data_IF_057038428447
#
_entry.id   IF_057038428447
#
_cell.length_a   1.000
_cell.length_b   1.000
_cell.length_c   1.000
_cell.angle_alpha   90.00
_cell.angle_beta   90.00
_cell.angle_gamma   90.00
#
_symmetry.space_group_name_H-M   'P 1'
#
loop_
_entity.id
_entity.type
_entity.pdbx_description
1 polymer ?
#
# COMPACT_ATOMS: atom_id res chain seq x y z
N UNK A 1 15.00 18.85 26.04
CA UNK A 1 15.88 19.38 24.67
C UNK A 1 15.39 18.72 23.79
N UNK A 2 15.13 19.10 22.42
CA UNK A 2 14.81 18.43 21.54
C UNK A 2 16.25 17.53 20.71
N UNK A 3 15.79 16.54 19.94
CA UNK A 3 16.98 15.54 19.31
C UNK A 3 17.70 16.78 18.20
N UNK A 4 19.43 16.95 18.02
CA UNK A 4 19.26 17.76 16.23
C UNK A 4 18.61 17.20 15.39
N UNK A 5 18.53 17.97 14.53
CA UNK A 5 17.61 17.59 13.10
C UNK A 5 18.86 16.55 12.65
N UNK A 6 19.77 17.13 12.58
CA UNK A 6 21.38 15.98 11.95
C UNK A 6 21.21 14.90 12.09
N UNK A 7 20.89 14.58 13.98
CA UNK A 7 21.36 13.34 14.72
C UNK A 7 19.70 12.49 13.93
N UNK A 8 18.52 12.93 14.08
CA UNK A 8 17.25 12.01 13.47
C UNK A 8 17.13 12.16 12.06
N UNK A 9 18.05 13.14 11.28
CA UNK A 9 17.92 12.39 9.64
C UNK A 9 19.07 10.94 9.66
N UNK A 10 19.84 11.39 10.18
CA UNK A 10 21.22 9.43 10.35
C UNK A 10 20.41 8.69 10.51
N UNK A 11 19.79 8.66 11.80
CA UNK A 11 18.60 7.55 12.49
C UNK A 11 17.83 7.40 11.36
N UNK A 12 16.95 8.03 10.72
CA UNK A 12 15.91 7.72 9.74
C UNK A 12 16.66 7.22 8.38
N UNK A 13 17.67 7.53 8.26
CA UNK A 13 18.10 7.21 7.00
C UNK A 13 18.98 6.07 7.24
N UNK A 14 19.08 5.18 8.44
CA UNK A 14 19.87 4.22 8.51
C UNK A 14 18.78 3.34 8.69
N UNK A 15 17.90 3.34 9.32
CA UNK A 15 16.71 2.68 9.81
C UNK A 15 15.72 2.21 8.37
N UNK A 16 16.08 3.45 7.11
CA UNK A 16 15.30 3.43 5.64
C UNK A 16 15.99 2.20 4.76
N UNK A 17 17.44 2.54 5.09
CA UNK A 17 18.14 1.43 4.44
C UNK A 17 18.82 0.21 4.64
N UNK A 18 18.25 -0.11 6.36
CA UNK A 18 17.89 -1.74 6.40
C UNK A 18 16.89 -2.31 5.46
N UNK A 19 16.03 -2.21 5.06
CA UNK A 19 15.14 -2.10 4.16
C UNK A 19 15.34 -2.29 2.59
N UNK A 20 15.75 -0.79 2.30
CA UNK A 20 15.61 -0.31 1.37
C UNK A 20 17.00 -1.15 0.49
N UNK A 21 18.36 -1.18 1.35
CA UNK A 21 19.36 -1.57 0.66
C UNK A 21 19.68 -3.29 0.37
N UNK A 22 18.74 -3.79 0.59
CA UNK A 22 18.66 -5.07 0.83
C UNK A 22 18.34 -5.79 -0.89
N UNK A 23 17.44 -4.94 -1.70
CA UNK A 23 17.36 -5.54 -3.70
C UNK A 23 18.18 -4.04 -4.52
N UNK A 24 19.21 -4.67 -4.98
CA UNK A 24 19.75 -3.54 -5.83
C UNK A 24 19.38 -4.37 -7.21
N UNK A 25 18.61 -3.25 -8.11
CA UNK A 25 18.55 -3.51 -9.58
C UNK A 25 19.04 -2.63 -9.83
N UNK A 26 19.47 -3.22 -11.37
CA UNK A 26 20.76 -2.65 -12.13
C UNK A 26 20.59 -2.72 -13.67
N UNK A 27 19.92 -2.33 -14.51
CA UNK A 27 19.44 -2.37 -15.96
C UNK A 27 20.35 -1.82 -16.54
N UNK A 28 21.86 -1.10 -16.36
CA UNK A 28 22.29 0.25 -16.79
C UNK A 28 21.87 1.08 -16.70
N UNK A 29 22.45 2.44 -17.70
CA UNK A 29 21.71 3.81 -17.66
C UNK A 29 21.75 4.43 -19.35
N UNK A 30 21.57 5.61 -19.47
CA UNK A 30 21.70 6.26 -20.38
C UNK A 30 21.50 7.80 -20.28
N UNK A 31 22.10 8.66 -21.38
CA UNK A 31 21.69 9.99 -21.55
C UNK A 31 20.52 10.50 -21.03
N UNK A 32 19.54 9.71 -20.99
CA UNK A 32 18.32 10.15 -20.60
C UNK A 32 17.81 10.03 -18.74
N UNK A 33 18.70 9.38 -18.42
CA UNK A 33 18.97 9.75 -16.74
C UNK A 33 19.29 11.02 -16.40
N UNK A 34 19.79 11.72 -17.10
CA UNK A 34 19.94 13.05 -16.77
C UNK A 34 18.88 13.97 -16.94
N UNK A 35 17.84 13.67 -17.31
CA UNK A 35 16.80 14.64 -17.54
C UNK A 35 15.82 14.56 -16.37
N UNK A 36 14.32 15.46 -16.49
CA UNK A 36 13.76 15.79 -15.72
C UNK A 36 13.05 14.37 -15.52
N UNK A 37 12.37 14.08 -14.91
CA UNK A 37 11.72 12.56 -14.49
C UNK A 37 9.80 12.42 -15.32
N UNK A 38 9.60 13.73 -15.41
CA UNK A 38 8.34 13.83 -16.84
C UNK A 38 8.80 13.51 -17.97
N UNK A 39 10.16 14.17 -18.39
CA UNK A 39 10.08 14.19 -19.58
C UNK A 39 10.58 12.75 -20.13
N UNK A 40 11.49 11.79 -18.99
CA UNK A 40 12.14 11.03 -19.01
C UNK A 40 10.68 10.06 -19.38
N UNK A 41 9.38 10.04 -18.77
CA UNK A 41 7.95 9.19 -18.79
C UNK A 41 7.74 9.69 -20.30
N UNK A 42 7.40 10.56 -21.03
CA UNK A 42 7.14 10.82 -21.99
C UNK A 42 8.22 10.98 -23.24
N UNK A 43 9.42 10.28 -23.00
CA UNK A 43 10.51 9.63 -24.03
C UNK A 43 10.47 8.16 -23.72
N UNK A 44 9.58 7.74 -22.74
CA UNK A 44 9.54 6.32 -22.38
C UNK A 44 9.61 5.16 -23.82
N UNK A 45 8.50 5.14 -24.41
CA UNK A 45 8.17 4.70 -25.86
C UNK A 45 9.08 4.56 -26.47
N UNK A 46 10.11 5.58 -26.34
CA UNK A 46 11.38 5.02 -27.68
C UNK A 46 12.39 4.46 -27.04
N UNK A 47 12.28 3.39 -26.06
CA UNK A 47 12.75 2.19 -25.45
C UNK A 47 14.00 2.53 -25.08
N UNK A 48 14.76 3.97 -25.21
CA UNK A 48 16.18 4.09 -24.61
C UNK A 48 16.06 4.30 -22.84
N UNK A 49 15.56 4.05 -22.23
CA UNK A 49 15.72 4.75 -20.62
C UNK A 49 15.59 3.45 -19.83
N UNK A 50 16.32 2.27 -19.81
CA UNK A 50 16.12 0.83 -18.75
C UNK A 50 16.31 1.64 -17.53
N UNK A 51 16.55 2.21 -17.18
CA UNK A 51 16.91 3.34 -15.94
C UNK A 51 15.71 4.31 -15.48
N UNK A 52 14.75 3.95 -16.20
CA UNK A 52 13.65 4.54 -15.60
C UNK A 52 12.53 3.64 -14.90
N UNK A 53 12.51 2.45 -15.68
CA UNK A 53 12.22 0.88 -15.10
C UNK A 53 12.77 0.66 -13.84
N UNK A 54 13.88 0.93 -13.45
CA UNK A 54 14.89 0.74 -12.02
C UNK A 54 14.25 1.65 -11.33
N UNK A 55 13.80 3.04 -11.68
CA UNK A 55 13.34 3.65 -10.36
C UNK A 55 12.11 3.36 -10.54
N UNK A 56 10.97 2.91 -11.48
CA UNK A 56 9.69 2.71 -10.93
C UNK A 56 10.09 1.38 -10.05
N UNK A 57 10.24 0.75 -9.81
CA UNK A 57 10.72 -0.23 -9.33
C UNK A 57 10.93 -0.29 -7.56
N UNK A 58 12.23 0.67 -7.35
CA UNK A 58 12.59 1.15 -6.23
C UNK A 58 11.83 2.44 -5.56
N UNK A 59 10.67 2.88 -6.47
CA UNK A 59 10.03 3.89 -6.14
C UNK A 59 8.53 3.71 -5.46
N UNK A 60 7.98 2.02 -6.19
CA UNK A 60 7.34 0.97 -5.62
C UNK A 60 7.61 0.76 -4.26
N UNK A 61 9.31 0.26 -3.95
CA UNK A 61 9.71 -0.30 -2.49
C UNK A 61 9.36 0.84 -1.69
N UNK A 62 9.99 2.10 -2.32
CA UNK A 62 10.12 3.32 -1.05
C UNK A 62 8.33 3.59 -0.66
N UNK A 63 7.47 3.37 -1.52
CA UNK A 63 5.57 3.66 -0.90
C UNK A 63 5.55 2.52 -0.48
N UNK A 64 6.01 1.13 -0.08
CA UNK A 64 5.45 0.20 0.58
C UNK A 64 6.18 0.16 2.59
N UNK A 65 7.90 0.60 1.95
CA UNK A 65 8.22 0.68 3.02
C UNK A 65 7.82 1.91 4.07
N UNK A 66 7.15 2.90 3.42
CA UNK A 66 6.79 4.54 3.89
C UNK A 66 5.91 4.48 4.59
N UNK A 67 4.76 3.33 3.89
CA UNK A 67 3.28 3.08 3.97
C UNK A 67 3.01 2.13 4.91
N UNK A 68 3.40 0.89 5.32
CA UNK A 68 3.79 0.15 6.14
C UNK A 68 4.08 -0.80 7.01
N UNK A 69 4.27 -0.57 8.48
CA UNK A 69 5.46 -1.08 9.16
C UNK A 69 4.89 -1.83 9.77
N UNK A 70 5.99 -2.70 10.32
CA UNK A 70 5.26 -3.67 12.09
C UNK A 70 4.26 -2.51 12.75
N UNK A 71 3.28 -2.76 13.57
CA UNK A 71 2.96 -1.70 14.63
C UNK A 71 1.93 -0.85 14.02
N UNK A 72 2.34 -0.98 13.03
CA UNK A 72 1.21 0.64 12.02
C UNK A 72 -0.08 -0.05 11.52
N UNK A 73 -0.48 0.45 10.76
CA UNK A 73 -1.55 0.54 9.71
C UNK A 73 -1.36 0.41 8.53
N UNK A 74 -2.23 -0.48 7.72
CA UNK A 74 -2.21 -0.79 6.20
C UNK A 74 -1.53 0.01 5.59
N UNK A 75 -1.29 0.01 4.61
CA UNK A 75 -1.87 1.02 3.22
C UNK A 75 -2.73 0.94 2.74
N UNK A 76 -3.13 2.26 3.38
CA UNK A 76 -5.08 2.59 2.75
C UNK A 76 -4.89 2.78 0.85
N UNK A 77 -5.77 2.98 0.28
CA UNK A 77 -6.01 3.91 -1.10
C UNK A 77 -4.72 4.77 -1.78
N UNK A 78 -4.79 5.55 -0.39
CA UNK A 78 -3.34 6.21 -0.96
C UNK A 78 -1.99 6.62 -0.41
N UNK A 79 -1.67 4.65 0.28
CA UNK A 79 -1.00 4.23 0.71
C UNK A 79 -0.92 5.69 2.73
N UNK A 80 -0.20 6.40 2.90
CA UNK A 80 -0.05 7.51 3.41
C UNK A 80 -0.78 9.08 3.04
N UNK A 81 -0.41 9.53 1.52
CA UNK A 81 -0.58 10.47 1.55
C UNK A 81 -1.61 10.94 0.88
N UNK A 82 -2.53 12.08 1.63
CA UNK A 82 -3.50 12.42 1.82
C UNK A 82 -3.74 13.60 2.14
N UNK A 83 -3.67 15.04 1.02
CA UNK A 83 -4.03 16.37 1.81
C UNK A 83 -5.44 16.52 1.17
N UNK A 84 -6.65 16.20 1.56
CA UNK A 84 -7.74 16.34 1.27
C UNK A 84 -8.78 15.91 2.59
N UNK A 85 -9.51 16.86 2.80
CA UNK A 85 -10.32 16.69 3.52
C UNK A 85 -11.52 15.72 3.13
N UNK A 86 -12.47 15.61 1.88
CA UNK A 86 -12.94 14.78 1.30
C UNK A 86 -11.39 13.88 0.60
N UNK A 87 -10.61 12.62 1.11
CA UNK A 87 -10.05 11.89 0.09
C UNK A 87 -10.86 11.23 -1.34
N UNK A 88 -10.00 11.08 -2.17
CA UNK A 88 -10.76 9.86 -3.31
C UNK A 88 -10.97 8.51 -2.78
N UNK A 89 -12.77 8.44 -2.65
CA UNK A 89 -13.24 7.17 -1.98
C UNK A 89 -13.15 7.10 -1.05
N UNK A 90 -12.67 8.49 -0.30
CA UNK A 90 -12.70 8.58 1.23
C UNK A 90 -11.73 7.72 1.87
N UNK A 91 -10.81 7.31 0.85
CA UNK A 91 -9.49 6.49 1.36
C UNK A 91 -9.43 5.43 2.37
N UNK A 92 -10.63 4.51 1.80
CA UNK A 92 -11.11 3.46 2.24
C UNK A 92 -9.75 2.07 2.51
N UNK A 93 -10.18 0.91 3.11
CA UNK A 93 -9.15 0.03 2.69
C UNK A 93 -10.18 -0.73 1.54
N UNK A 94 -10.26 -0.51 0.28
CA UNK A 94 -10.51 -1.46 -0.72
C UNK A 94 -9.72 -2.74 -1.07
N UNK A 95 -11.02 -3.63 -0.34
CA UNK A 95 -10.01 -4.95 -0.04
C UNK A 95 -9.92 -6.11 -0.83
N UNK A 96 -11.14 -6.17 -1.67
CA UNK A 96 -11.02 -7.06 -3.13
C UNK A 96 -10.56 -7.04 -4.16
N UNK A 97 -9.26 -5.55 -4.34
CA UNK A 97 -8.42 -5.40 -5.03
C UNK A 97 -7.38 -4.37 -4.91
N UNK A 98 -7.55 -3.55 -4.70
CA UNK A 98 -6.31 -2.26 -4.59
C UNK A 98 -5.66 -2.71 -3.42
N UNK A 99 -5.96 -2.88 -2.21
CA UNK A 99 -4.94 -3.26 -1.03
C UNK A 99 -4.03 -4.86 -1.20
N UNK A 100 -5.01 -5.49 -2.48
CA UNK A 100 -3.82 -7.20 -2.94
C UNK A 100 -3.06 -6.54 -2.93
N UNK A 101 -3.35 -5.43 -4.51
CA UNK A 101 -2.35 -4.75 -4.95
C UNK A 101 -1.27 -3.92 -4.71
N UNK A 102 -1.42 -3.48 -3.49
CA UNK A 102 -0.86 -2.88 -2.94
C UNK A 102 0.47 -3.75 -1.81
N UNK A 103 0.36 -4.57 -2.06
CA UNK A 103 1.09 -5.60 -1.44
C UNK A 103 1.93 -7.11 -2.39
N UNK A 104 1.16 -6.62 -3.58
CA UNK A 104 1.94 -7.68 -4.54
C UNK A 104 3.24 -7.41 -4.27
N UNK A 105 4.09 -6.68 -4.31
CA UNK A 105 5.24 -6.47 -4.09
C UNK A 105 6.08 -7.00 -3.03
N UNK A 106 5.58 -6.98 -1.90
CA UNK A 106 6.03 -6.99 -0.24
C UNK A 106 7.06 -8.17 -0.52
N UNK A 107 6.29 -9.31 -0.51
CA UNK A 107 7.58 -10.88 -0.92
C UNK A 107 8.44 -10.68 -1.82
N UNK A 108 8.05 -10.39 -3.23
CA UNK A 108 9.17 -10.71 -4.53
C UNK A 108 9.83 -9.59 -4.02
N UNK A 109 10.26 -8.15 -3.57
CA UNK A 109 10.83 -7.25 -3.23
C UNK A 109 11.50 -7.28 -1.96
N UNK A 110 11.80 -8.24 -1.24
CA UNK A 110 12.08 -8.72 0.29
C UNK A 110 11.92 -7.27 1.23
N UNK A 111 10.30 -7.28 1.28
CA UNK A 111 9.71 -6.48 2.25
C UNK A 111 8.55 -7.52 2.89
N UNK A 112 9.09 -8.37 3.48
CA UNK A 112 7.55 -9.22 3.99
C UNK A 112 7.47 -8.70 4.90
N UNK A 113 8.16 -7.86 6.05
CA UNK A 113 7.27 -7.28 7.41
C UNK A 113 6.33 -6.40 7.19
N UNK A 114 6.73 -5.81 5.73
CA UNK A 114 5.75 -5.15 5.24
C UNK A 114 3.83 -5.29 4.97
N UNK A 115 4.32 -7.04 4.66
CA UNK A 115 3.02 -7.93 5.16
C UNK A 115 2.27 -7.24 6.22
N UNK A 116 3.00 -7.55 7.43
CA UNK A 116 2.43 -7.77 8.62
C UNK A 116 1.56 -6.72 9.40
N UNK A 117 1.32 -5.35 9.12
CA UNK A 117 -0.09 -4.80 9.24
C UNK A 117 -1.34 -5.29 8.80
N UNK A 118 -1.32 -5.65 7.19
CA UNK A 118 -2.14 -6.42 6.60
C UNK A 118 -2.99 -7.81 7.48
N UNK A 119 -1.81 -8.15 7.70
CA UNK A 119 -2.24 -9.69 8.50
C UNK A 119 -2.98 -9.56 9.86
N UNK A 120 -2.48 -8.22 10.37
CA UNK A 120 -3.47 -8.47 11.49
C UNK A 120 -4.74 -7.29 11.39
N UNK A 121 -4.49 -6.94 10.28
CA UNK A 121 -5.97 -6.05 9.88
C UNK A 121 -6.84 -7.19 9.45
N UNK A 122 -6.35 -8.18 8.74
CA UNK A 122 -7.55 -9.19 8.35
C UNK A 122 -7.33 -10.26 9.47
N UNK A 123 -7.06 -10.33 10.31
CA UNK A 123 -7.17 -10.97 11.97
C UNK A 123 -8.53 -10.23 12.74
N UNK A 124 -7.97 -9.17 12.41
CA UNK A 124 -8.86 -8.48 13.30
C UNK A 124 -10.57 -7.99 12.85
N UNK A 125 -10.51 -8.34 11.07
CA UNK A 125 -11.76 -8.72 10.44
C UNK A 125 -12.17 -9.68 10.59
N UNK A 126 -11.49 -11.12 10.70
CA UNK A 126 -12.30 -12.13 11.14
C UNK A 126 -13.18 -12.06 12.34
N UNK A 127 -12.49 -11.36 13.37
CA UNK A 127 -13.86 -10.97 14.03
C UNK A 127 -15.10 -10.53 14.29
N UNK A 128 -14.90 -9.10 13.70
CA UNK A 128 -16.25 -7.97 13.30
C UNK A 128 -16.31 -8.68 11.78
N UNK A 129 -15.93 -9.45 11.04
CA UNK A 129 -17.18 -10.21 10.35
C UNK A 129 -18.05 -11.55 10.81
N UNK A 130 -17.80 -11.81 11.74
CA UNK A 130 -18.73 -13.12 12.53
C UNK A 130 -19.95 -12.16 12.74
N UNK A 131 -20.10 -11.43 13.42
CA UNK A 131 -21.27 -10.77 13.13
C UNK A 131 -22.25 -10.67 11.92
N UNK A 132 -21.25 -10.10 10.91
CA UNK A 132 -21.77 -9.58 9.80
C UNK A 132 -21.93 -11.05 9.41
N UNK A 133 -22.00 -11.46 9.57
CA UNK A 133 -22.00 -13.05 8.87
C UNK A 133 -23.52 -13.63 9.21
N UNK A 134 -23.84 -13.48 10.45
CA UNK A 134 -24.84 -13.90 11.13
C UNK A 134 -25.53 -13.04 11.05
N UNK A 135 -25.89 -11.52 10.82
CA UNK A 135 -26.99 -10.49 10.84
C UNK A 135 -27.05 -10.50 9.25
N UNK A 136 -26.42 -10.76 8.38
CA UNK A 136 -26.73 -10.84 7.27
C UNK A 136 -27.33 -11.37 6.54
N UNK A 137 -26.82 -12.99 6.76
CA UNK A 137 -25.85 -14.28 5.91
C UNK A 137 -26.63 -15.08 6.59
N UNK A 138 -26.87 -14.99 8.17
CA UNK A 138 -27.57 -15.99 9.01
C UNK A 138 -26.44 -17.50 9.09
N UNK A 139 -24.97 -16.89 8.55
CA UNK A 139 -23.69 -18.10 8.66
C UNK A 139 -22.78 -18.33 9.61
N UNK A 140 -22.32 -19.40 9.71
CA UNK A 140 -21.00 -19.27 10.83
C UNK A 140 -19.91 -19.02 10.00
N UNK A 141 -18.70 -18.70 10.85
CA UNK A 141 -18.04 -17.52 9.69
C UNK A 141 -17.21 -16.52 10.22
N UNK A 142 -17.21 -15.62 9.25
CA UNK A 142 -16.67 -14.77 8.87
C UNK A 142 -16.75 -13.94 7.16
N UNK A 143 -17.22 -12.78 7.10
CA UNK A 143 -16.99 -12.26 5.84
C UNK A 143 -16.73 -11.19 5.75
N UNK A 144 -15.99 -10.07 4.83
CA UNK A 144 -15.73 -9.08 4.76
C UNK A 144 -16.11 -8.54 2.81
N UNK A 145 -16.67 -7.47 2.88
CA UNK A 145 -17.19 -6.48 1.92
C UNK A 145 -16.05 -6.34 1.07
N UNK A 146 -16.13 -5.43 -0.32
CA UNK A 146 -15.24 -5.24 -0.39
C UNK A 146 -14.45 -3.88 0.14
N UNK A 147 -15.05 -3.24 1.25
CA UNK A 147 -14.28 -2.26 1.68
C UNK A 147 -14.34 -2.60 3.16
N UNK A 148 -13.31 -1.60 3.78
CA UNK A 148 -13.55 -1.43 4.89
C UNK A 148 -12.67 -0.04 5.35
N UNK A 149 -12.89 0.33 6.59
CA UNK A 149 -12.67 0.89 7.08
C UNK A 149 -11.32 1.42 8.12
N UNK A 150 -10.96 2.40 8.89
CA UNK A 150 -9.61 1.89 9.65
C UNK A 150 -10.45 1.62 11.27
N UNK A 151 -11.66 1.37 11.35
CA UNK A 151 -12.29 0.76 12.49
C UNK A 151 -12.59 -0.14 12.38
N UNK A 152 -12.65 -1.55 11.21
CA UNK A 152 -12.64 -2.47 10.56
C UNK A 152 -14.30 -2.84 10.70
N UNK A 153 -15.37 -1.52 10.78
CA UNK A 153 -16.52 -1.67 10.57
C UNK A 153 -16.80 -2.73 8.79
N UNK A 154 -17.70 -3.70 8.66
CA UNK A 154 -17.85 -4.31 8.02
C UNK A 154 -19.65 -4.32 7.43
N UNK A 155 -20.41 -3.85 8.37
CA UNK A 155 -21.67 -3.76 8.47
C UNK A 155 -22.10 -2.53 7.70
N UNK A 156 -21.58 -1.37 7.80
CA UNK A 156 -22.06 -0.07 7.47
C UNK A 156 -21.13 0.13 5.41
N UNK A 157 -20.61 -0.81 5.26
CA UNK A 157 -19.94 -0.21 3.77
C UNK A 157 -20.31 -0.92 2.83
N UNK A 158 -21.17 -2.03 2.98
CA UNK A 158 -21.57 -2.65 1.77
C UNK A 158 -22.54 -1.66 1.32
N UNK A 159 -23.01 -1.11 -0.06
CA UNK A 159 -23.84 -0.37 -0.42
C UNK A 159 -24.80 -1.82 -0.84
N UNK A 160 -26.16 -1.98 -0.90
CA UNK A 160 -26.78 -2.73 -1.10
C UNK A 160 -27.71 -2.98 -2.41
N UNK A 161 -27.01 -1.81 -3.13
CA UNK A 161 -27.30 -2.14 -4.90
C UNK A 161 -26.72 -2.50 -5.56
N UNK A 162 -25.83 -3.40 -5.08
CA UNK A 162 -25.09 -4.46 -6.13
C UNK A 162 -25.58 -6.24 -5.87
N UNK A 163 -26.11 -6.02 -4.84
CA UNK A 163 -27.06 -7.70 -5.02
C UNK A 163 -28.04 -7.59 -5.96
N UNK A 164 -28.49 -6.15 -6.51
CA UNK A 164 -29.69 -6.18 -7.95
C UNK A 164 -28.89 -6.72 -8.91
N UNK A 165 -27.56 -6.41 -9.41
CA UNK A 165 -27.29 -6.84 -10.62
C UNK A 165 -26.62 -8.85 -10.78
N UNK A 166 -27.07 -9.39 -10.35
CA UNK A 166 -27.37 -10.58 -10.54
C UNK A 166 -28.58 -11.40 -10.52
N UNK A 167 -29.16 -11.22 -11.74
CA UNK A 167 -29.99 -11.66 -12.57
C UNK A 167 -29.85 -11.94 -13.79
#
# INVERSE_FOLDING_TARGET
>A
MGRPYSQVLQEHIALYKEQFDRVRLDLGTSERAKLETVKRIELFNEGKDVSLAVLLFQYGRYLLISSSQPGGQPANLQGIWNNKLAAPWDGKYTININTEMNYWPAEVTNLSETHQPLFEMVKELSVTGRETARAMYGCNGWVAHHNTDIWLSLIHISEPTRLLSIS
#
